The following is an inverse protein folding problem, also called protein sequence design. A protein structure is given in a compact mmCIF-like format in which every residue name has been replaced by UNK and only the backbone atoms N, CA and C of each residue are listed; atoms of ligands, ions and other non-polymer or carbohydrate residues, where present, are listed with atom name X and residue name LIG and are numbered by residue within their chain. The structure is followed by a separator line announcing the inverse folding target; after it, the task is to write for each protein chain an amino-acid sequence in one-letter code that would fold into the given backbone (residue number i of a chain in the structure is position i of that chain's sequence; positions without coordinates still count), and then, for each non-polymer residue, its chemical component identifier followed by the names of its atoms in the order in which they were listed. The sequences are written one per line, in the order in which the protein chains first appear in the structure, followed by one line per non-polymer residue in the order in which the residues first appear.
data_IF_061838164470
#
_entry.id   IF_061838164470
#
_cell.length_a   1.000
_cell.length_b   1.000
_cell.length_c   1.000
_cell.angle_alpha   90.00
_cell.angle_beta   90.00
_cell.angle_gamma   90.00
#
_symmetry.space_group_name_H-M   'P 1'
#
loop_
_entity.id
_entity.type
_entity.pdbx_description
1 polymer ?
#
# COMPACT_ATOMS: atom_id res chain seq x y z
N UNK A 1 8.48 -2.98 -22.21
CA UNK A 1 7.55 -2.05 -23.05
C UNK A 1 8.30 -0.37 -22.84
N UNK A 2 7.89 0.03 -21.97
CA UNK A 2 8.60 1.50 -22.56
C UNK A 2 9.76 1.55 -22.68
N UNK A 3 10.96 1.09 -22.95
CA UNK A 3 12.11 0.98 -23.78
C UNK A 3 11.90 0.71 -25.00
N UNK A 4 11.03 0.10 -25.27
CA UNK A 4 10.59 -0.32 -26.75
C UNK A 4 9.47 0.25 -27.91
N UNK A 5 8.80 1.35 -26.68
CA UNK A 5 7.05 2.13 -27.52
C UNK A 5 8.50 3.54 -27.40
N UNK A 6 8.66 3.53 -26.06
CA UNK A 6 8.85 5.66 -26.14
C UNK A 6 9.82 6.24 -26.73
N UNK A 7 11.07 5.25 -27.88
CA UNK A 7 11.71 5.84 -28.73
C UNK A 7 10.51 6.29 -29.96
N UNK A 8 10.10 5.60 -30.39
CA UNK A 8 9.10 5.80 -31.76
C UNK A 8 8.09 6.39 -30.77
N UNK A 9 7.62 6.68 -30.07
CA UNK A 9 6.46 7.21 -29.45
C UNK A 9 6.66 7.72 -28.50
N UNK A 10 6.96 8.80 -28.54
CA UNK A 10 7.33 9.84 -27.15
C UNK A 10 6.24 10.41 -26.67
N UNK A 11 4.77 10.25 -27.03
CA UNK A 11 3.64 10.72 -26.52
C UNK A 11 2.66 9.97 -25.97
N UNK A 12 3.49 8.21 -26.03
CA UNK A 12 2.58 6.77 -25.31
C UNK A 12 3.11 7.49 -23.98
N UNK A 13 1.58 7.49 -23.25
CA UNK A 13 1.54 7.37 -21.78
C UNK A 13 1.53 5.71 -21.18
N UNK A 14 2.26 6.10 -20.00
CA UNK A 14 2.36 4.57 -19.65
C UNK A 14 2.10 4.73 -17.78
N UNK A 15 0.67 4.12 -17.58
CA UNK A 15 0.34 3.88 -16.49
C UNK A 15 0.58 2.68 -16.12
N UNK A 16 1.04 2.50 -14.13
CA UNK A 16 0.84 1.54 -13.62
C UNK A 16 -0.28 1.25 -12.65
N UNK A 17 -0.87 0.04 -12.95
CA UNK A 17 -2.27 -0.45 -11.85
C UNK A 17 -1.86 -1.17 -10.39
N UNK A 18 -0.51 -1.27 -10.28
CA UNK A 18 -0.14 -2.00 -9.10
C UNK A 18 0.59 -0.97 -7.74
N UNK A 19 -0.27 -0.27 -7.13
CA UNK A 19 -0.27 0.06 -5.97
C UNK A 19 0.73 -0.07 -4.84
N UNK A 20 1.49 -1.22 -4.56
CA UNK A 20 2.45 -1.64 -3.86
C UNK A 20 4.01 -0.87 -4.23
N UNK A 21 3.63 -0.82 -5.80
CA UNK A 21 4.83 -0.52 -6.70
C UNK A 21 5.12 0.93 -7.59
N UNK A 22 4.14 1.43 -7.04
CA UNK A 22 3.82 3.23 -8.02
C UNK A 22 5.00 3.80 -8.05
N UNK A 23 6.00 4.13 -6.37
CA UNK A 23 7.02 4.73 -6.57
C UNK A 23 8.33 4.52 -7.63
N UNK A 24 8.05 2.97 -7.45
CA UNK A 24 9.49 2.56 -8.17
C UNK A 24 8.77 2.57 -10.06
N UNK A 25 7.61 2.10 -10.02
CA UNK A 25 7.46 2.42 -11.71
C UNK A 25 7.18 3.55 -12.20
N UNK A 26 7.38 4.75 -11.47
CA UNK A 26 7.65 5.96 -11.90
C UNK A 26 8.97 6.11 -11.92
N UNK A 27 10.38 5.98 -11.32
CA UNK A 27 11.20 5.98 -11.60
C UNK A 27 11.54 5.11 -12.57
N UNK A 28 11.10 3.88 -13.05
CA UNK A 28 11.78 3.28 -14.38
C UNK A 28 10.97 3.76 -15.36
N UNK A 29 9.92 5.03 -15.30
CA UNK A 29 9.80 5.67 -16.14
C UNK A 29 8.09 5.76 -16.49
N UNK A 30 7.46 4.92 -16.07
CA UNK A 30 5.78 5.38 -15.99
C UNK A 30 5.13 6.93 -15.74
N UNK A 31 4.44 7.07 -16.39
CA UNK A 31 4.05 8.92 -16.43
C UNK A 31 2.66 8.87 -14.95
N UNK A 32 2.56 7.70 -14.45
CA UNK A 32 1.70 7.66 -13.67
C UNK A 32 0.64 6.28 -12.73
N UNK A 33 -0.51 6.25 -12.78
CA UNK A 33 -0.66 5.18 -11.85
C UNK A 33 -2.28 4.93 -11.81
N UNK A 34 -3.03 4.05 -12.51
CA UNK A 34 -4.21 3.82 -12.12
C UNK A 34 -4.58 2.83 -10.70
N UNK A 35 -4.69 3.42 -9.82
CA UNK A 35 -4.18 2.82 -8.80
C UNK A 35 -5.59 2.91 -7.58
N UNK A 36 -5.85 1.76 -7.03
CA UNK A 36 -6.92 1.47 -6.45
C UNK A 36 -6.95 2.13 -5.05
N UNK A 37 -5.97 2.55 -4.57
CA UNK A 37 -6.02 2.95 -3.11
C UNK A 37 -5.84 4.85 -3.19
N UNK A 38 -5.54 5.30 -4.89
CA UNK A 38 -6.31 6.54 -5.21
C UNK A 38 -7.74 6.61 -5.50
N UNK A 39 -7.92 5.85 -5.26
CA UNK A 39 -9.87 6.73 -4.90
C UNK A 39 -9.77 6.45 -3.79
N UNK A 40 -9.13 5.61 -2.62
CA UNK A 40 -9.80 5.84 -0.87
C UNK A 40 -8.86 7.45 -0.54
N UNK A 41 -7.63 7.73 -0.70
CA UNK A 41 -6.97 8.50 -0.70
C UNK A 41 -5.71 9.03 -1.56
N UNK A 42 -6.79 9.69 -2.21
CA UNK A 42 -5.93 10.42 -3.77
C UNK A 42 -4.96 11.35 -3.15
N UNK A 43 -5.53 12.03 -1.81
CA UNK A 43 -4.54 13.13 -1.23
C UNK A 43 -2.73 12.74 -1.35
N UNK A 44 -2.83 11.10 -0.63
CA UNK A 44 -1.87 10.39 -0.11
C UNK A 44 -0.61 10.03 -1.59
N UNK A 45 -1.73 9.37 -2.43
CA UNK A 45 -0.98 8.91 -3.69
C UNK A 45 -0.84 10.05 -4.51
N UNK A 46 -1.26 11.12 -4.34
CA UNK A 46 -0.53 12.53 -5.37
C UNK A 46 0.57 12.93 -4.71
N UNK A 47 0.16 12.93 -3.62
CA UNK A 47 1.69 13.47 -2.70
C UNK A 47 3.00 12.09 -3.27
N UNK A 48 2.88 11.08 -3.35
CA UNK A 48 3.66 10.33 -3.47
C UNK A 48 4.40 10.64 -4.59
N UNK A 49 3.02 10.52 -5.66
CA UNK A 49 3.49 11.08 -6.99
C UNK A 49 4.73 12.51 -7.04
N UNK A 50 4.25 13.71 -6.79
CA UNK A 50 4.92 14.66 -6.62
C UNK A 50 6.44 14.53 -5.88
N UNK A 51 6.45 13.77 -4.74
CA UNK A 51 7.59 13.29 -4.12
C UNK A 51 8.81 12.51 -5.38
N UNK A 52 8.28 11.86 -6.08
CA UNK A 52 8.71 10.87 -6.99
C UNK A 52 9.36 11.64 -8.07
N UNK A 53 8.74 12.70 -8.24
CA UNK A 53 8.65 13.10 -9.79
C UNK A 53 9.86 14.26 -9.05
N UNK A 54 10.00 14.85 -7.94
CA UNK A 54 10.84 15.71 -7.59
C UNK A 54 12.31 15.28 -6.80
N UNK A 55 12.12 13.80 -7.25
CA UNK A 55 13.41 12.97 -6.95
C UNK A 55 13.71 13.15 -5.17
N UNK A 56 12.97 13.27 -4.17
CA UNK A 56 13.11 13.51 -2.69
C UNK A 56 12.35 11.63 -2.29
N UNK A 57 13.84 10.89 -2.85
CA UNK A 57 13.62 9.73 -3.00
C UNK A 57 13.19 8.93 -1.79
N UNK A 58 13.92 9.40 -0.30
CA UNK A 58 13.56 8.83 0.71
C UNK A 58 12.05 9.11 1.47
N UNK A 59 12.07 10.75 1.16
CA UNK A 59 10.42 10.80 1.56
C UNK A 59 9.55 9.75 0.82
N UNK A 60 9.99 9.72 -0.30
CA UNK A 60 8.36 9.06 -1.61
C UNK A 60 8.47 7.49 -1.29
N UNK A 61 9.54 7.34 -0.70
CA UNK A 61 10.14 5.37 -0.21
C UNK A 61 9.46 5.44 1.63
N UNK A 62 9.15 6.08 1.93
CA UNK A 62 8.81 6.05 3.54
C UNK A 62 7.51 6.00 2.93
N UNK A 63 6.71 7.47 2.57
CA UNK A 63 5.08 7.05 1.98
C UNK A 63 5.04 6.41 1.14
N UNK A 64 5.67 5.66 0.56
CA UNK A 64 5.00 4.36 -0.78
C UNK A 64 5.00 3.32 1.09
N UNK A 65 5.73 2.75 1.78
CA UNK A 65 6.03 1.62 2.76
C UNK A 65 4.37 2.06 3.50
N UNK A 66 3.89 3.43 4.15
CA UNK A 66 2.90 3.35 4.48
C UNK A 66 1.50 3.22 3.98
N UNK A 67 1.73 3.38 2.43
CA UNK A 67 0.46 3.21 1.26
C UNK A 67 0.35 1.58 0.97
N UNK A 68 1.77 1.13 1.39
CA UNK A 68 1.83 -0.51 0.89
C UNK A 68 0.54 -0.87 2.02
N UNK A 69 0.99 -0.47 3.13
CA UNK A 69 0.27 -0.82 4.98
C UNK A 69 -1.03 -0.20 4.78
N UNK A 70 -1.51 0.04 4.40
CA UNK A 70 -2.67 0.13 3.71
C UNK A 70 -3.51 -0.75 2.85
N UNK A 71 -2.75 -0.78 1.50
CA UNK A 71 -3.11 -1.35 0.77
C UNK A 71 -3.32 -2.72 1.30
N UNK A 72 -2.13 -3.52 1.69
CA UNK A 72 -2.49 -5.06 2.51
C UNK A 72 -3.59 -4.32 3.37
N UNK A 73 -3.91 -4.04 4.25
CA UNK A 73 -5.13 -4.05 4.94
C UNK A 73 -6.72 -4.16 4.40
N UNK A 74 -6.17 -2.92 2.71
CA UNK A 74 -7.61 -3.39 2.20
C UNK A 74 -7.64 -4.71 0.88
N UNK A 75 -6.65 -5.18 0.72
CA UNK A 75 -6.94 -6.42 -0.58
C UNK A 75 -6.55 -7.44 0.57
N UNK A 76 -6.24 -7.58 1.49
CA UNK A 76 -6.32 -8.66 2.48
C UNK A 76 -7.14 -8.83 3.80
N UNK A 77 -7.88 -8.19 4.06
CA UNK A 77 -9.03 -7.94 4.83
C UNK A 77 -10.35 -8.85 4.56
N UNK A 78 -10.62 -8.63 2.76
CA UNK A 78 -11.71 -9.37 2.04
C UNK A 78 -10.96 -9.39 0.44
N UNK A 79 -12.32 -10.53 0.14
CA UNK A 79 -12.35 -9.96 -1.30
C UNK A 79 -12.30 -9.33 -1.67
N UNK A 80 -11.25 -8.99 -3.06
CA UNK A 80 -11.35 -7.73 -3.91
C UNK A 80 -12.79 -7.54 -4.22
N UNK A 81 -13.17 -6.36 -4.47
CA UNK A 81 -12.57 -4.69 -4.12
C UNK A 81 -13.16 -4.57 -2.46
N UNK A 82 -13.84 -5.43 -1.66
CA UNK A 82 -14.44 -4.91 -0.70
C UNK A 82 -13.98 -4.47 0.50
N UNK A 83 -13.04 -4.72 0.68
CA UNK A 83 -12.03 -4.18 1.33
C UNK A 83 -11.63 -2.52 1.23
N UNK A 84 -11.62 -1.94 -0.17
CA UNK A 84 -11.37 -0.89 -1.02
C UNK A 84 -12.77 0.30 -0.65
N UNK A 85 -13.99 -1.03 -0.60
CA UNK A 85 -15.22 -0.68 -0.60
C UNK A 85 -15.60 -0.11 0.47
N UNK A 86 -14.99 -0.76 1.56
CA UNK A 86 -14.78 -0.66 2.90
C UNK A 86 -14.29 0.83 3.31
N UNK A 87 -12.83 0.95 2.71
CA UNK A 87 -12.53 2.42 3.11
C UNK A 87 -12.86 3.63 2.72
N UNK A 88 -13.62 3.30 1.21
CA UNK A 88 -14.28 4.03 0.75
C UNK A 88 -15.80 4.60 1.37
N UNK A 89 -16.10 3.42 2.39
CA UNK A 89 -17.40 4.29 3.32
C UNK A 89 -16.66 4.61 4.52
N UNK A 90 -15.41 4.52 5.12
CA UNK A 90 -15.04 5.26 6.21
C UNK A 90 -14.36 6.20 5.71
N UNK A 91 -14.73 6.89 4.27
CA UNK A 91 -14.52 8.03 3.82
C UNK A 91 -15.51 9.20 3.85
N UNK A 92 -16.41 8.42 4.19
CA UNK A 92 -18.00 9.28 3.55
C UNK A 92 -18.29 9.05 2.41
N UNK A 93 -17.80 8.17 1.38
CA UNK A 93 -18.21 7.99 0.14
C UNK A 93 -19.06 6.50 0.06
N UNK A 94 -20.12 6.61 -0.78
CA UNK A 94 -20.98 5.72 -0.93
C UNK A 94 -21.07 4.91 -2.43
N UNK A 95 -20.26 4.08 -2.18
CA UNK A 95 -19.68 3.38 -3.41
C UNK A 95 -21.01 2.19 -3.88
N UNK A 96 -21.92 2.19 -3.55
CA UNK A 96 -22.95 1.54 -3.76
C UNK A 96 -22.89 -0.10 -3.12
N UNK A 97 -23.57 -1.43 -3.34
CA UNK A 97 -23.63 -2.70 -2.87
C UNK A 97 -23.11 -3.13 -4.21
N UNK A 98 -22.43 -4.37 -3.74
CA UNK A 98 -21.43 -5.11 -4.45
C UNK A 98 -23.03 -5.78 -5.60
N UNK A 99 -22.57 -6.00 -6.48
CA UNK A 99 -23.15 -7.05 -7.54
C UNK A 99 -22.50 -8.56 -7.28
N UNK A 100 -21.48 -8.97 -6.91
CA UNK A 100 -21.17 -10.23 -6.39
C UNK A 100 -21.73 -10.93 -4.90
N UNK A 101 -22.22 -12.13 -4.73
CA UNK A 101 -22.60 -12.24 -3.79
C UNK A 101 -21.72 -12.45 -2.77
N UNK A 102 -21.55 -12.21 -1.87
CA UNK A 102 -20.39 -12.70 -0.55
C UNK A 102 -20.40 -14.32 -0.37
N UNK A 103 -19.52 -14.63 -0.65
CA UNK A 103 -19.27 -15.96 0.11
C UNK A 103 -19.43 -16.13 2.04
N UNK A 104 -19.83 -17.07 2.61
CA UNK A 104 -20.35 -16.62 3.80
C UNK A 104 -19.66 -16.63 4.62
N UNK A 105 -18.51 -17.35 4.17
CA UNK A 105 -17.20 -16.80 5.07
C UNK A 105 -16.22 -15.52 4.95
N UNK A 106 -17.12 -14.41 4.20
CA UNK A 106 -16.13 -13.43 3.85
C UNK A 106 -16.46 -12.29 5.10
N UNK A 107 -15.83 -11.97 5.47
CA UNK A 107 -15.43 -10.99 6.41
C UNK A 107 -14.53 -9.90 6.44
N UNK A 108 -15.04 -8.55 6.60
CA UNK A 108 -14.14 -7.35 5.99
C UNK A 108 -13.87 -7.02 7.31
N UNK A 109 -12.43 -6.85 8.06
CA UNK A 109 -11.83 -6.45 9.00
C UNK A 109 -11.59 -5.04 8.72
N UNK A 110 -13.08 -4.82 9.09
CA UNK A 110 -13.09 -3.32 9.18
C UNK A 110 -12.50 -2.54 10.09
N UNK A 111 -12.22 -2.97 11.54
CA UNK A 111 -11.32 -2.56 12.40
C UNK A 111 -9.77 -2.07 11.89
N UNK A 112 -9.38 -2.87 11.16
CA UNK A 112 -7.67 -3.24 10.92
C UNK A 112 -8.14 -2.53 9.73
N UNK A 113 -8.77 -1.90 8.55
CA UNK A 113 -8.96 -1.17 7.50
C UNK A 113 -8.97 0.21 8.19
N UNK A 114 -10.07 0.55 9.02
CA UNK A 114 -10.12 1.56 9.85
C UNK A 114 -9.41 2.46 10.43
N UNK A 115 -8.38 1.72 11.19
CA UNK A 115 -7.17 2.22 11.87
C UNK A 115 -6.18 2.37 11.44
N UNK A 116 -5.71 1.52 10.14
CA UNK A 116 -4.55 2.24 9.20
C UNK A 116 -5.46 2.81 9.03
N UNK A 117 -6.17 3.51 8.09
CA UNK A 117 -6.32 4.65 6.87
C UNK A 117 -6.56 5.65 8.30
N UNK A 118 -6.77 5.18 9.41
CA UNK A 118 -6.81 6.80 10.48
C UNK A 118 -5.47 7.26 10.40
N UNK A 119 -4.43 6.12 10.73
CA UNK A 119 -3.50 6.44 11.03
C UNK A 119 -2.47 7.00 10.22
N UNK A 120 -2.79 6.35 8.51
CA UNK A 120 -1.95 7.26 7.33
C UNK A 120 -2.35 8.66 7.40
N UNK A 121 -3.84 8.85 7.26
CA UNK A 121 -4.53 10.09 7.17
C UNK A 121 -3.96 11.27 8.28
N UNK A 122 -3.95 10.48 9.78
CA UNK A 122 -3.41 11.46 10.77
C UNK A 122 -1.50 11.97 10.95
N UNK A 123 -1.13 11.04 10.47
CA UNK A 123 0.24 11.20 10.28
C UNK A 123 0.92 12.19 8.87
N UNK A 124 0.13 12.04 7.97
CA UNK A 124 -0.10 12.72 6.76
C UNK A 124 -0.05 14.37 6.86
N UNK A 125 -1.31 14.63 7.77
CA UNK A 125 -1.88 15.75 8.26
C UNK A 125 -3.44 15.70 7.47
N UNK A 126 -3.62 15.05 6.75
CA UNK A 126 -5.22 15.06 6.29
C UNK A 126 -6.42 14.85 7.48
N UNK A 127 -6.29 14.53 8.87
CA UNK A 127 -6.98 14.11 9.57
C UNK A 127 -6.52 14.50 11.22
N UNK A 128 -7.35 15.19 11.78
CA UNK A 128 -6.83 15.01 13.26
C UNK A 128 -6.85 13.75 14.12
N UNK A 129 -6.03 13.38 15.55
CA UNK A 129 -5.49 12.62 15.84
C UNK A 129 -6.35 11.33 15.37
N UNK A 130 -5.69 10.04 15.56
CA UNK A 130 -6.32 8.70 15.34
C UNK A 130 -6.65 7.85 16.27
N UNK A 131 -8.04 7.62 16.21
CA UNK A 131 -9.38 6.69 17.19
C UNK A 131 -8.03 5.91 17.60
N UNK A 132 -7.74 5.25 18.66
CA UNK A 132 -6.45 3.96 18.77
C UNK A 132 -5.04 4.45 18.50
N UNK A 133 -4.43 3.59 19.54
CA UNK A 133 -2.83 3.17 18.56
C UNK A 133 -2.57 2.95 17.19
N UNK A 134 -1.88 3.75 16.82
CA UNK A 134 -1.66 3.02 15.29
C UNK A 134 -0.33 2.60 15.25
N UNK A 135 -0.61 1.50 14.00
CA UNK A 135 0.32 0.33 13.96
C UNK A 135 2.05 0.90 14.16
N UNK A 136 2.64 0.57 14.88
CA UNK A 136 4.18 1.03 14.94
C UNK A 136 5.04 1.30 13.39
N UNK A 137 5.31 2.13 13.01
CA UNK A 137 5.57 2.04 11.81
C UNK A 137 6.98 0.56 11.87
N UNK A 138 7.51 0.40 11.08
CA UNK A 138 8.62 -0.87 10.77
C UNK A 138 9.53 -0.24 11.83
N UNK A 139 9.76 0.67 12.00
CA UNK A 139 11.23 1.27 12.87
C UNK A 139 11.64 0.13 14.51
N UNK A 140 9.68 -0.17 14.63
CA UNK A 140 10.04 -1.12 15.74
C UNK A 140 9.92 -2.66 15.66
N UNK A 141 11.20 -3.04 14.53
CA UNK A 141 11.44 -4.27 14.53
C UNK A 141 12.57 -5.07 15.87
N UNK A 142 11.64 -5.40 16.94
CA UNK A 142 12.61 -5.63 18.00
C UNK A 142 13.78 -6.37 17.94
N UNK A 143 14.83 -5.83 17.71
CA UNK A 143 15.90 -6.59 17.52
C UNK A 143 16.34 -7.75 17.82
N UNK A 144 15.39 -8.44 19.03
CA UNK A 144 15.90 -9.39 19.85
C UNK A 144 14.87 -10.47 18.95
N UNK A 145 13.79 -10.10 18.21
CA UNK A 145 12.54 -10.94 17.38
C UNK A 145 13.12 -11.41 16.27
N UNK A 146 14.10 -10.36 15.54
CA UNK A 146 14.67 -10.60 14.54
C UNK A 146 16.06 -11.61 14.44
N UNK A 147 16.73 -11.13 15.63
CA UNK A 147 17.50 -12.46 15.82
C UNK A 147 17.28 -14.00 16.05
N UNK A 148 16.06 -13.90 16.75
CA UNK A 148 15.30 -15.30 16.79
C UNK A 148 15.10 -15.91 15.79
N UNK A 149 14.28 -15.07 14.57
CA UNK A 149 14.15 -15.42 13.51
C UNK A 149 14.81 -15.94 12.67
N UNK A 150 16.41 -15.05 12.66
CA UNK A 150 17.43 -15.03 11.79
C UNK A 150 18.30 -16.73 12.20
N UNK A 151 17.98 -16.26 13.57
CA UNK A 151 18.64 -18.27 14.28
C UNK A 151 17.91 -19.38 13.84
N UNK A 152 16.28 -19.09 13.88
CA UNK A 152 15.44 -20.09 13.90
C UNK A 152 15.66 -20.63 11.94
N UNK A 153 15.92 -19.74 11.36
CA UNK A 153 16.41 -20.10 9.90
C UNK A 153 17.10 -20.78 9.80
N UNK A 154 18.39 -20.48 10.28
CA UNK A 154 19.89 -20.90 9.83
C UNK A 154 19.91 -21.67 10.62
N UNK A 155 19.21 -22.51 11.36
CA UNK A 155 19.02 -23.87 12.21
C UNK A 155 18.47 -24.88 11.17
N UNK A 156 17.25 -24.45 10.52
CA UNK A 156 16.58 -25.09 9.63
C UNK A 156 17.61 -25.23 8.65
N UNK A 157 18.00 -24.09 7.82
CA UNK A 157 19.16 -24.89 6.70
C UNK A 157 19.79 -25.21 6.94
N UNK A 158 21.23 -25.18 8.49
CA UNK A 158 21.75 -26.15 8.30
C UNK A 158 21.26 -27.77 8.56
N UNK A 159 20.19 -28.09 9.34
CA UNK A 159 19.29 -29.76 8.87
C UNK A 159 19.20 -30.05 7.62
N UNK A 160 19.04 -28.84 6.86
CA UNK A 160 18.63 -28.92 5.14
C UNK A 160 20.13 -29.34 4.54
N UNK A 161 21.27 -29.05 4.95
CA UNK A 161 22.43 -29.22 4.35
C UNK A 161 22.39 -28.14 3.31
N UNK A 162 22.26 -27.01 3.65
CA UNK A 162 21.62 -25.76 2.73
C UNK A 162 22.75 -24.58 3.04
N UNK A 163 23.61 -24.87 4.36
CA UNK A 163 24.42 -23.57 5.39
C UNK A 163 24.90 -24.69 5.76
#
# INVERSE_FOLDING_TARGET
MIQAVRPNRPDFTFLTGWDAALMPMLLIGCDGGTNATSGVVPEITRKLYDLTMARRIDEARELQYKLVTLFDAMIYSADFPEGFRAALKLRGIQPGESRQPYSASQHVQMETISRTLACLLAEEGYANEPVGGCPVSSDAVDPEQVGRIVQGVLAELKQRGLA
#
